data_IF_109670442968
#
_entry.id   IF_109670442968
#
_cell.length_a   1.000
_cell.length_b   1.000
_cell.length_c   1.000
_cell.angle_alpha   90.00
_cell.angle_beta   90.00
_cell.angle_gamma   90.00
#
_symmetry.space_group_name_H-M   'P 1'
#
loop_
_entity.id
_entity.type
_entity.pdbx_description
1 polymer ?
#
# COMPACT_ATOMS: atom_id res chain seq x y z
N UNK A 1 -7.71 -1.81 -2.56
CA UNK A 1 -8.15 -0.45 -1.74
C UNK A 1 -6.66 0.04 -1.38
N UNK A 2 -6.27 1.47 -0.89
CA UNK A 2 -5.45 1.44 -0.45
C UNK A 2 -5.57 2.86 0.62
N UNK A 3 -4.54 2.78 1.65
CA UNK A 3 -4.79 3.52 2.91
C UNK A 3 -3.52 4.18 3.40
N UNK A 4 -3.11 5.64 3.82
CA UNK A 4 -1.98 5.56 4.43
C UNK A 4 -2.25 6.15 6.01
N UNK A 5 -1.06 6.33 6.85
CA UNK A 5 -1.47 7.06 7.79
C UNK A 5 0.00 6.96 8.58
N UNK A 6 0.10 8.00 9.24
CA UNK A 6 1.92 8.04 10.00
C UNK A 6 1.19 8.20 11.93
N UNK A 7 2.65 8.23 12.65
CA UNK A 7 2.14 7.91 13.74
C UNK A 7 3.04 9.47 14.52
N UNK A 8 2.71 9.77 15.30
CA UNK A 8 3.34 10.69 16.57
C UNK A 8 4.59 10.23 16.38
N UNK A 9 5.23 11.13 15.65
CA UNK A 9 6.91 10.81 16.16
C UNK A 9 7.48 11.51 17.58
N UNK A 10 6.99 11.05 18.81
CA UNK A 10 7.52 11.50 20.23
C UNK A 10 8.06 10.31 20.83
N UNK A 11 8.40 11.08 22.26
CA UNK A 11 8.80 10.19 23.11
C UNK A 11 7.99 9.21 23.76
N UNK A 12 6.68 9.24 24.10
CA UNK A 12 5.67 7.85 24.54
C UNK A 12 5.39 6.78 23.55
N UNK A 13 5.16 5.74 24.58
CA UNK A 13 4.90 4.73 23.63
C UNK A 13 3.95 4.10 23.84
N UNK A 14 3.57 4.04 22.18
CA UNK A 14 2.65 4.16 21.46
C UNK A 14 2.13 5.16 20.76
N UNK A 15 1.14 4.97 19.51
CA UNK A 15 0.75 6.28 19.39
C UNK A 15 -0.96 5.96 18.45
N UNK A 16 -1.55 6.50 17.80
CA UNK A 16 -3.09 6.14 17.34
C UNK A 16 -2.08 6.41 15.92
N UNK A 17 -2.87 5.92 14.92
CA UNK A 17 -2.80 6.44 13.37
C UNK A 17 -3.60 7.42 13.03
N UNK A 18 -2.88 8.64 12.77
CA UNK A 18 -3.10 10.01 12.54
C UNK A 18 -2.50 10.28 11.17
N UNK A 19 -3.11 11.04 10.53
CA UNK A 19 -2.87 11.63 9.27
C UNK A 19 -3.42 10.78 8.40
N UNK A 20 -4.71 10.22 8.29
CA UNK A 20 -5.10 9.06 7.48
C UNK A 20 -5.14 9.86 6.37
N UNK A 21 -5.24 9.48 5.51
CA UNK A 21 -5.41 9.22 3.44
C UNK A 21 -5.79 8.39 2.85
N UNK A 22 -6.09 8.50 1.60
CA UNK A 22 -6.77 7.67 0.76
C UNK A 22 -6.42 7.56 -0.83
N UNK A 23 -4.87 7.18 -1.08
CA UNK A 23 -4.32 6.83 -2.10
C UNK A 23 -4.91 6.57 -2.71
N UNK A 24 -4.75 7.03 -4.30
CA UNK A 24 -6.40 6.21 -5.71
C UNK A 24 -5.24 5.60 -6.34
N UNK A 25 -5.19 4.00 -6.44
CA UNK A 25 -4.69 3.08 -7.60
C UNK A 25 -5.43 3.62 -8.77
N UNK A 26 -4.69 4.41 -9.41
CA UNK A 26 -5.80 4.77 -10.90
C UNK A 26 -5.34 4.10 -12.77
N UNK A 27 -4.37 3.20 -12.33
CA UNK A 27 -3.88 2.27 -13.05
C UNK A 27 -2.85 1.03 -12.72
N UNK A 28 -3.12 -0.29 -12.90
CA UNK A 28 -2.93 -1.52 -12.65
C UNK A 28 -1.98 -2.25 -14.27
N UNK A 29 -1.34 -2.63 -14.36
CA UNK A 29 -0.46 -3.11 -15.53
C UNK A 29 0.21 -4.47 -15.19
N UNK A 30 -0.16 -5.93 -15.73
CA UNK A 30 0.57 -6.56 -14.99
C UNK A 30 1.16 -7.44 -16.24
N UNK A 31 2.46 -7.32 -15.96
CA UNK A 31 3.77 -7.92 -16.71
C UNK A 31 3.65 -9.12 -17.26
N UNK A 32 4.57 -9.15 -18.31
CA UNK A 32 4.18 -10.60 -19.23
C UNK A 32 4.26 -12.11 -18.78
N UNK A 33 4.75 -12.53 -17.53
CA UNK A 33 5.16 -13.77 -16.83
C UNK A 33 4.24 -13.42 -15.98
N UNK A 34 3.22 -12.60 -15.49
CA UNK A 34 2.40 -12.63 -14.62
C UNK A 34 2.94 -12.69 -13.21
N UNK A 35 3.89 -12.53 -12.82
CA UNK A 35 4.95 -12.44 -12.05
C UNK A 35 4.98 -10.58 -11.05
N UNK A 36 4.27 -10.27 -11.55
CA UNK A 36 4.49 -8.65 -11.34
C UNK A 36 3.30 -7.21 -11.74
N UNK A 37 3.06 -6.93 -10.80
CA UNK A 37 1.86 -5.72 -11.33
C UNK A 37 2.25 -4.21 -11.32
N UNK A 38 2.91 -3.15 -12.13
CA UNK A 38 2.88 -1.92 -11.63
C UNK A 38 1.76 -1.44 -11.62
N UNK A 39 1.32 -0.19 -10.34
CA UNK A 39 0.68 0.63 -10.00
C UNK A 39 0.93 1.96 -10.44
N UNK A 40 0.09 2.52 -10.56
CA UNK A 40 -0.19 3.90 -10.73
C UNK A 40 -0.73 4.38 -9.55
N UNK A 41 -0.09 5.37 -8.94
CA UNK A 41 -0.98 5.77 -7.71
C UNK A 41 -1.04 7.46 -7.28
N UNK A 42 -2.31 7.90 -7.26
CA UNK A 42 -2.46 9.58 -7.25
C UNK A 42 -2.66 9.38 -5.77
N UNK A 43 -1.99 10.27 -5.06
CA UNK A 43 -2.20 10.83 -3.51
C UNK A 43 -1.16 10.17 -2.87
N UNK A 44 -0.08 9.56 -3.35
CA UNK A 44 1.13 9.14 -2.47
C UNK A 44 1.74 9.95 -1.45
N UNK A 45 1.90 9.84 -0.39
CA UNK A 45 2.02 10.15 0.89
C UNK A 45 3.51 10.03 1.52
N UNK A 46 4.66 11.19 1.40
CA UNK A 46 6.12 10.66 2.03
C UNK A 46 5.99 10.72 3.57
N UNK A 47 6.84 9.77 4.23
CA UNK A 47 6.60 10.26 5.81
C UNK A 47 5.16 8.85 6.11
N UNK A 48 4.32 8.55 5.42
CA UNK A 48 3.19 7.53 5.69
C UNK A 48 3.50 6.20 5.76
N UNK A 49 3.17 5.28 6.07
CA UNK A 49 3.09 3.92 5.99
C UNK A 49 1.85 3.33 5.51
N UNK A 50 1.61 2.77 4.18
CA UNK A 50 0.91 2.83 3.08
C UNK A 50 0.06 1.11 3.46
N UNK A 51 -0.80 1.05 3.92
CA UNK A 51 -0.94 -0.19 3.02
C UNK A 51 -2.23 -0.56 1.97
N UNK A 52 -2.14 -1.64 1.74
CA UNK A 52 -2.88 -2.11 0.07
C UNK A 52 -3.25 -3.29 0.37
N UNK A 53 -4.61 -3.36 0.15
CA UNK A 53 -5.67 -4.48 -0.38
C UNK A 53 -5.65 -5.10 -1.17
N UNK A 54 -5.58 -5.73 -1.30
CA UNK A 54 -5.03 -7.19 -2.25
C UNK A 54 -6.55 -7.94 -2.46
N UNK A 55 -7.53 -8.02 -1.58
CA UNK A 55 -8.49 -9.06 -1.39
C UNK A 55 -8.86 -9.72 -2.98
N UNK A 56 -8.68 -9.16 -4.30
CA UNK A 56 -9.08 -9.98 -5.56
C UNK A 56 -8.04 -10.82 -6.12
N UNK A 57 -6.95 -10.70 -5.35
CA UNK A 57 -5.65 -11.28 -6.10
C UNK A 57 -5.49 -12.99 -5.71
N UNK A 58 -5.66 -13.64 -6.98
CA UNK A 58 -5.58 -15.38 -7.07
C UNK A 58 -4.43 -15.81 -7.70
N UNK A 59 -4.61 -17.10 -7.42
CA UNK A 59 -3.45 -17.95 -8.48
C UNK A 59 -4.29 -18.67 -9.57
N UNK A 60 -3.57 -19.21 -10.27
CA UNK A 60 -3.92 -19.75 -11.70
C UNK A 60 -4.90 -20.36 -11.40
N UNK A 61 -4.95 -21.40 -9.90
CA UNK A 61 -6.14 -22.08 -10.04
C UNK A 61 -7.38 -21.60 -9.14
N UNK A 62 -7.45 -20.28 -8.83
CA UNK A 62 -8.30 -19.88 -8.30
C UNK A 62 -8.38 -19.78 -6.34
N UNK A 63 -7.17 -19.81 -5.93
CA UNK A 63 -6.48 -19.89 -4.67
C UNK A 63 -6.26 -18.34 -3.67
N UNK A 64 -6.93 -17.92 -2.89
CA UNK A 64 -6.56 -16.76 -2.26
C UNK A 64 -5.02 -16.52 -1.80
N UNK A 65 -4.77 -14.98 -1.74
CA UNK A 65 -3.87 -15.08 -0.78
C UNK A 65 -3.94 -15.42 1.08
N UNK A 66 -3.04 -15.45 1.60
CA UNK A 66 -3.03 -15.67 3.04
C UNK A 66 -3.02 -14.87 3.84
N UNK A 67 -2.20 -13.97 2.97
CA UNK A 67 -2.62 -12.38 4.13
C UNK A 67 -2.48 -11.59 2.31
N UNK A 68 -3.91 -10.98 2.78
CA UNK A 68 -4.01 -9.78 1.38
C UNK A 68 -3.91 -8.63 1.86
N UNK A 69 -3.08 -7.99 2.63
CA UNK A 69 -3.06 -6.82 3.20
C UNK A 69 -1.25 -6.60 3.10
N UNK A 70 -0.83 -5.78 2.48
CA UNK A 70 0.70 -5.07 2.43
C UNK A 70 0.93 -3.71 3.07
N UNK A 71 2.09 -3.76 3.36
CA UNK A 71 2.23 -2.59 4.38
C UNK A 71 3.61 -1.83 3.56
N UNK A 72 3.92 -0.99 3.83
CA UNK A 72 5.43 -0.02 3.19
C UNK A 72 5.12 0.88 3.68
N UNK A 73 6.38 1.38 4.54
CA UNK A 73 6.58 3.54 4.61
C UNK A 73 7.09 4.05 3.58
N UNK A 74 6.66 4.80 2.56
CA UNK A 74 6.99 6.12 2.01
C UNK A 74 7.99 6.54 2.31
N UNK A 75 9.17 6.41 2.13
CA UNK A 75 10.13 7.40 3.42
C UNK A 75 10.33 8.57 2.04
N UNK A 76 10.51 8.35 0.83
CA UNK A 76 10.92 9.41 0.04
C UNK A 76 10.55 9.00 -1.60
N UNK A 77 9.82 10.20 -2.14
CA UNK A 77 9.39 10.04 -3.64
C UNK A 77 11.19 10.74 -4.51
N UNK A 78 11.15 9.86 -5.54
CA UNK A 78 12.53 10.12 -6.45
C UNK A 78 11.99 11.18 -7.03
N UNK A 79 13.14 12.31 -7.20
CA UNK A 79 13.25 13.42 -7.80
C UNK A 79 14.26 13.06 -9.53
#
# INVERSE_FOLDING_TARGET
MMGAFTHHYWRFYGSPEIDRTTPIITEATLSTDRLRVDLVVSGLKEGHVHELYLDGVRTVAGEPLLHPVAYYTLNQIPR
#
